data_IF_505064561438
#
_entry.id   IF_505064561438
#
_cell.length_a   1.000
_cell.length_b   1.000
_cell.length_c   1.000
_cell.angle_alpha   90.00
_cell.angle_beta   90.00
_cell.angle_gamma   90.00
#
_symmetry.space_group_name_H-M   'P 1'
#
loop_
_entity.id
_entity.type
_entity.pdbx_description
1 polymer ?
#
# COMPACT_ATOMS: atom_id res chain seq x y z
N UNK A 1 22.87 -9.73 2.95
CA UNK A 1 22.98 -8.75 1.80
C UNK A 1 21.53 -8.75 1.61
N UNK A 2 21.00 -7.31 1.64
CA UNK A 2 19.82 -6.78 2.27
C UNK A 2 19.16 -7.09 0.75
N UNK A 3 18.04 -7.75 0.56
CA UNK A 3 16.83 -7.91 -0.87
C UNK A 3 15.74 -8.11 -0.44
N UNK A 4 14.92 -7.50 -1.39
CA UNK A 4 13.58 -7.19 -1.76
C UNK A 4 13.13 -8.62 -2.59
N UNK A 5 12.19 -9.03 -1.75
CA UNK A 5 11.22 -10.10 -2.98
C UNK A 5 9.97 -10.01 -3.11
N UNK A 6 9.40 -10.21 -4.02
CA UNK A 6 8.34 -9.46 -4.60
C UNK A 6 7.15 -10.91 -5.12
N UNK A 7 6.39 -11.39 -4.50
CA UNK A 7 5.57 -12.57 -5.34
C UNK A 7 4.14 -12.27 -5.42
N UNK A 8 4.00 -12.12 -6.81
CA UNK A 8 2.63 -11.65 -7.77
C UNK A 8 1.79 -12.90 -8.52
N UNK A 9 2.30 -14.08 -8.10
CA UNK A 9 1.72 -14.92 -8.72
C UNK A 9 0.11 -15.00 -8.78
N UNK A 10 -0.62 -14.90 -7.31
CA UNK A 10 -1.60 -15.31 -6.68
C UNK A 10 -2.36 -13.71 -6.93
N UNK A 11 -3.43 -13.57 -7.82
CA UNK A 11 -4.03 -12.54 -7.81
C UNK A 11 -5.14 -11.78 -6.87
N UNK A 12 -4.68 -12.18 -5.76
CA UNK A 12 -5.85 -12.60 -4.50
C UNK A 12 -4.97 -11.86 -3.43
N UNK A 13 -3.62 -11.91 -3.54
CA UNK A 13 -2.72 -11.21 -2.40
C UNK A 13 -1.05 -10.98 -3.53
N UNK A 14 -0.87 -9.95 -2.71
CA UNK A 14 0.44 -9.48 -3.31
C UNK A 14 1.65 -9.33 -1.74
N UNK A 15 2.15 -9.76 -1.83
CA UNK A 15 3.28 -10.53 -0.98
C UNK A 15 4.94 -9.31 -1.39
N UNK A 16 5.65 -8.91 -0.14
CA UNK A 16 6.47 -8.26 -0.63
C UNK A 16 7.21 -7.96 0.68
N UNK A 17 8.71 -9.05 0.24
CA UNK A 17 9.23 -9.50 1.97
C UNK A 17 10.92 -8.76 1.58
N UNK A 18 11.33 -8.52 3.09
CA UNK A 18 13.01 -7.94 3.01
C UNK A 18 13.75 -8.65 4.12
N UNK A 19 14.20 -9.71 3.19
CA UNK A 19 15.62 -10.58 3.84
C UNK A 19 16.72 -9.75 3.90
N UNK A 20 17.63 -10.52 4.43
CA UNK A 20 18.83 -9.96 4.57
C UNK A 20 19.69 -11.63 4.47
N UNK A 21 19.90 -11.86 3.76
CA UNK A 21 20.16 -13.59 3.69
C UNK A 21 19.21 -14.47 3.70
N UNK A 22 19.13 -15.04 4.48
CA UNK A 22 17.56 -16.45 4.14
C UNK A 22 17.24 -15.70 5.39
N UNK A 23 17.34 -14.55 5.97
CA UNK A 23 16.81 -14.00 7.57
C UNK A 23 15.38 -13.21 7.24
N UNK A 24 14.07 -13.55 7.26
CA UNK A 24 13.11 -12.77 6.89
C UNK A 24 13.32 -11.66 7.80
N UNK A 25 13.20 -10.36 7.71
CA UNK A 25 13.41 -8.54 8.46
C UNK A 25 11.71 -8.19 8.48
N UNK A 26 11.02 -8.19 7.12
CA UNK A 26 9.96 -7.58 7.25
C UNK A 26 8.99 -7.93 6.12
N UNK A 27 7.97 -7.85 6.49
CA UNK A 27 6.76 -8.50 5.18
C UNK A 27 5.51 -7.75 5.22
N UNK A 28 4.85 -7.56 4.30
CA UNK A 28 3.54 -6.67 3.58
C UNK A 28 3.31 -7.86 2.72
N UNK A 29 1.79 -7.59 3.62
CA UNK A 29 0.63 -8.50 2.14
C UNK A 29 -0.50 -7.47 1.66
N UNK A 30 -0.50 -7.10 0.40
CA UNK A 30 -1.72 -6.37 -0.20
C UNK A 30 -2.95 -7.22 -0.34
N UNK A 31 -3.75 -7.23 0.26
CA UNK A 31 -4.86 -7.81 -0.40
C UNK A 31 -5.76 -6.38 -0.95
N UNK A 32 -6.13 -6.73 -2.90
CA UNK A 32 -6.64 -5.82 -3.55
C UNK A 32 -8.05 -5.30 -2.64
N UNK A 33 -8.91 -6.34 -2.02
CA UNK A 33 -10.28 -5.55 -1.71
C UNK A 33 -9.63 -4.14 -0.55
N UNK A 34 -8.98 -4.23 0.05
CA UNK A 34 -8.74 -3.18 1.39
C UNK A 34 -7.42 -2.08 0.64
N UNK A 35 -7.52 -1.56 -0.26
CA UNK A 35 -7.05 -0.51 -0.80
C UNK A 35 -6.84 0.35 0.36
N UNK A 36 -5.49 1.00 0.47
CA UNK A 36 -5.23 2.14 1.21
C UNK A 36 -5.26 3.13 0.75
N UNK A 37 -5.76 4.49 1.69
CA UNK A 37 -6.39 5.41 0.69
C UNK A 37 -5.59 7.03 1.44
N UNK A 38 -5.22 6.12 2.59
CA UNK A 38 -4.12 7.37 3.64
C UNK A 38 -2.93 7.94 3.03
N UNK A 39 -2.85 9.04 2.83
CA UNK A 39 -1.45 9.69 2.39
C UNK A 39 -1.67 9.45 0.38
N UNK A 40 -2.61 9.35 -0.10
CA UNK A 40 -2.93 9.92 -1.32
C UNK A 40 -3.20 10.94 -1.73
N UNK A 41 -2.79 11.70 -2.80
CA UNK A 41 -2.51 12.80 -3.62
C UNK A 41 -3.51 12.65 -4.94
N UNK A 42 -4.40 13.53 -4.56
CA UNK A 42 -5.35 13.69 -5.86
C UNK A 42 -5.89 15.27 -6.25
N UNK A 43 -5.67 14.89 -7.57
CA UNK A 43 -6.23 16.72 -8.30
C UNK A 43 -8.02 16.33 -8.13
N UNK A 44 -8.27 16.88 -6.93
CA UNK A 44 -9.51 17.22 -6.63
C UNK A 44 -10.05 18.74 -7.44
N UNK A 45 -11.85 18.47 -7.39
CA UNK A 45 -12.41 20.13 -8.31
C UNK A 45 -13.27 20.02 -6.98
N UNK A 46 -13.37 21.90 -6.79
CA UNK A 46 -14.43 22.12 -5.86
C UNK A 46 -15.73 21.92 -6.31
N UNK A 47 -16.50 20.64 -5.10
CA UNK A 47 -17.94 20.62 -5.44
C UNK A 47 -18.85 21.24 -4.67
N UNK A 48 -18.50 22.16 -3.68
CA UNK A 48 -19.33 22.54 -2.66
C UNK A 48 -18.28 23.36 -1.72
N UNK A 49 -19.03 24.74 -1.56
CA UNK A 49 -18.12 25.80 -0.05
C UNK A 49 -19.09 25.80 1.26
N UNK A 50 -19.11 24.97 2.15
CA UNK A 50 -20.09 25.24 3.32
C UNK A 50 -19.44 25.61 4.01
N UNK A 51 -19.95 27.10 5.31
CA UNK A 51 -19.15 28.01 5.66
C UNK A 51 -19.20 27.60 7.29
N UNK A 52 -20.30 26.61 7.13
CA UNK A 52 -20.49 25.92 8.50
C UNK A 52 -19.78 25.20 9.52
N UNK A 53 -18.76 24.29 8.81
CA UNK A 53 -17.99 23.15 8.80
C UNK A 53 -16.66 23.63 8.91
N UNK A 54 -16.39 24.78 9.73
CA UNK A 54 -14.83 25.34 10.07
C UNK A 54 -15.28 26.17 11.39
#
# INVERSE_FOLDING_TARGET
>A
MKRMLINATQREELRVAIVDGQNLYDLDIEIPSKEQRKGNIYKGRITRVEASLE
#
